data_IF_244660361423
#
_entry.id   IF_244660361423
#
_cell.length_a   1.000
_cell.length_b   1.000
_cell.length_c   1.000
_cell.angle_alpha   90.00
_cell.angle_beta   90.00
_cell.angle_gamma   90.00
#
_symmetry.space_group_name_H-M   'P 1'
#
loop_
_entity.id
_entity.type
_entity.pdbx_description
1 polymer ?
#
# COMPACT_ATOMS: atom_id res chain seq x y z
N UNK A 1 14.92 -1.71 -3.95
CA UNK A 1 13.87 -1.30 -3.18
C UNK A 1 12.55 -1.81 -3.59
N UNK A 2 11.81 -2.89 -3.37
CA UNK A 2 10.40 -3.20 -4.32
C UNK A 2 8.96 -2.45 -3.80
N UNK A 3 8.44 -2.10 -4.74
CA UNK A 3 7.26 -1.33 -4.48
C UNK A 3 6.28 -2.04 -5.34
N UNK A 4 4.86 -1.84 -4.89
CA UNK A 4 3.85 -1.83 -5.61
C UNK A 4 2.55 -0.94 -6.12
N UNK A 5 2.61 -0.86 -7.46
CA UNK A 5 2.04 0.43 -7.98
C UNK A 5 0.26 0.69 -7.13
N UNK A 6 0.19 1.35 -6.98
CA UNK A 6 -1.22 1.57 -6.19
C UNK A 6 -2.40 2.85 -7.08
N UNK A 7 -1.55 3.56 -7.81
CA UNK A 7 -2.49 4.43 -8.67
C UNK A 7 -1.41 5.30 -9.67
N UNK A 8 -1.52 5.04 -10.96
CA UNK A 8 -1.30 6.39 -11.94
C UNK A 8 -2.05 6.92 -12.12
N UNK A 9 -1.23 8.23 -12.70
CA UNK A 9 -2.18 9.55 -12.19
C UNK A 9 -1.11 10.45 -14.24
N UNK A 10 -2.37 10.84 -15.27
CA UNK A 10 -1.43 11.71 -15.93
C UNK A 10 -1.68 12.91 -15.68
N UNK A 11 -0.39 14.23 -15.55
CA UNK A 11 -0.22 15.29 -15.14
C UNK A 11 -0.66 15.87 -16.38
N UNK A 12 -0.10 15.73 -17.49
CA UNK A 12 0.14 16.33 -18.25
C UNK A 12 -0.13 15.55 -19.74
N UNK A 13 -0.07 15.68 -20.95
CA UNK A 13 0.28 15.24 -21.72
C UNK A 13 1.40 14.49 -22.02
N UNK A 14 2.67 14.96 -21.52
CA UNK A 14 4.04 14.17 -21.58
C UNK A 14 4.40 13.63 -20.24
N UNK A 15 3.63 13.64 -19.06
CA UNK A 15 4.04 13.06 -17.73
C UNK A 15 3.28 12.43 -17.20
N UNK A 16 3.59 11.42 -16.65
CA UNK A 16 2.60 10.30 -15.81
C UNK A 16 3.51 10.74 -14.15
N UNK A 17 2.44 10.68 -12.92
CA UNK A 17 2.83 10.41 -11.82
C UNK A 17 2.34 8.58 -11.40
N UNK A 18 3.58 7.85 -11.22
CA UNK A 18 3.27 6.37 -10.29
C UNK A 18 3.25 6.50 -8.90
N UNK A 19 2.09 6.45 -8.36
CA UNK A 19 2.45 6.13 -6.71
C UNK A 19 2.38 4.48 -6.66
N UNK A 20 3.39 4.53 -5.33
CA UNK A 20 3.72 3.33 -4.51
C UNK A 20 3.62 3.11 -3.49
N UNK A 21 3.31 2.11 -3.40
CA UNK A 21 3.40 1.08 -1.88
C UNK A 21 5.05 0.33 -1.80
N UNK A 22 5.67 0.30 -0.52
CA UNK A 22 6.82 -0.56 -0.53
C UNK A 22 6.18 -1.30 -0.11
N UNK A 23 6.32 -2.72 -0.74
CA UNK A 23 6.77 -4.16 -0.34
C UNK A 23 7.39 -4.49 1.01
N UNK A 24 7.14 -5.42 2.03
CA UNK A 24 8.01 -5.45 3.13
C UNK A 24 7.40 -4.77 4.39
N UNK A 25 6.19 -4.58 4.95
CA UNK A 25 5.83 -3.82 5.88
C UNK A 25 4.71 -4.58 6.51
N UNK A 26 5.01 -6.25 6.36
CA UNK A 26 4.08 -6.88 6.87
C UNK A 26 4.31 -7.08 8.61
N UNK A 27 3.64 -6.95 9.58
CA UNK A 27 2.06 -7.81 10.05
C UNK A 27 2.03 -7.26 10.71
N UNK A 28 0.32 -6.87 10.43
CA UNK A 28 -0.70 -6.60 11.91
C UNK A 28 -0.91 -8.15 12.56
N UNK A 29 -0.04 -8.07 13.62
CA UNK A 29 -0.27 -9.43 14.43
C UNK A 29 -2.09 -9.45 14.61
N UNK A 30 -2.16 -10.60 14.18
CA UNK A 30 -3.65 -11.04 14.40
C UNK A 30 -3.65 -11.52 16.10
N UNK A 31 -4.46 -10.68 16.90
CA UNK A 31 -4.88 -11.28 18.34
C UNK A 31 -4.97 -12.28 18.54
N UNK A 32 -4.94 -13.29 18.78
CA UNK A 32 -5.50 -14.55 19.57
C UNK A 32 -7.30 -14.44 19.51
N UNK A 33 -7.75 -15.33 18.47
CA UNK A 33 -9.34 -15.33 18.42
C UNK A 33 -9.83 -16.34 19.67
N UNK A 34 -8.84 -17.16 20.10
CA UNK A 34 -9.33 -17.88 20.76
C UNK A 34 -10.09 -17.68 22.37
N UNK A 35 -9.40 -16.21 22.95
CA UNK A 35 -9.83 -16.07 23.98
C UNK A 35 -11.10 -15.04 24.21
N UNK A 36 -11.53 -14.26 22.95
CA UNK A 36 -12.06 -13.17 22.89
C UNK A 36 -13.50 -14.02 22.47
N UNK A 37 -13.99 -15.10 21.92
CA UNK A 37 -15.07 -16.06 21.48
C UNK A 37 -16.05 -16.64 23.15
N UNK A 38 -14.79 -16.66 24.61
CA UNK A 38 -15.05 -16.97 25.79
C UNK A 38 -16.31 -16.31 26.61
N UNK A 39 -16.05 -14.86 26.13
CA UNK A 39 -16.46 -13.66 26.89
C UNK A 39 -17.16 -12.43 25.76
N UNK A 40 -18.60 -12.45 25.74
CA UNK A 40 -19.35 -11.04 24.79
C UNK A 40 -18.91 -9.92 25.11
N UNK A 41 -18.04 -9.13 26.16
CA UNK A 41 -17.56 -8.39 26.26
C UNK A 41 -16.10 -7.87 25.44
N UNK A 42 -15.38 -8.93 25.59
CA UNK A 42 -14.50 -9.42 24.97
C UNK A 42 -14.52 -9.27 23.54
N UNK A 43 -15.16 -9.95 22.89
CA UNK A 43 -15.45 -10.17 21.70
C UNK A 43 -15.68 -8.50 20.99
N UNK A 44 -16.37 -8.05 22.27
CA UNK A 44 -17.17 -6.41 21.51
C UNK A 44 -15.60 -5.53 22.08
N UNK A 45 -14.63 -5.71 22.85
CA UNK A 45 -13.35 -5.37 22.41
C UNK A 45 -12.50 -5.50 21.03
N UNK A 46 -12.77 -7.33 21.22
CA UNK A 46 -11.87 -7.52 20.01
C UNK A 46 -12.65 -6.92 18.16
N UNK A 47 -13.74 -6.78 18.32
CA UNK A 47 -15.07 -6.21 16.98
C UNK A 47 -14.27 -4.88 17.14
N UNK A 48 -14.04 -3.91 18.20
CA UNK A 48 -13.26 -2.57 17.94
C UNK A 48 -12.23 -2.36 17.60
N UNK A 49 -11.47 -3.59 18.35
CA UNK A 49 -9.36 -3.20 17.91
C UNK A 49 -9.52 -3.73 16.22
N UNK A 50 -10.58 -4.63 16.02
CA UNK A 50 -10.36 -5.28 14.33
C UNK A 50 -11.02 -4.13 13.76
N UNK A 51 -11.99 -3.81 14.34
CA UNK A 51 -12.69 -2.29 13.64
C UNK A 51 -11.23 -1.26 13.42
N UNK A 52 -10.56 -0.78 14.31
CA UNK A 52 -9.42 0.16 14.30
C UNK A 52 -8.06 -0.56 13.59
N UNK A 53 -8.27 -1.47 13.62
CA UNK A 53 -6.64 -2.77 12.64
C UNK A 53 -7.34 -2.46 11.18
N UNK A 54 -8.67 -2.54 10.69
CA UNK A 54 -9.25 -2.48 9.60
C UNK A 54 -9.09 -1.50 8.67
N UNK A 55 -9.94 -0.29 9.97
CA UNK A 55 -9.11 1.56 9.50
C UNK A 55 -7.95 1.62 9.24
N UNK A 56 -7.07 1.35 10.64
CA UNK A 56 -5.32 1.46 9.96
C UNK A 56 -5.07 0.84 8.93
N UNK A 57 -5.26 -0.33 8.53
CA UNK A 57 -5.17 -1.09 6.88
C UNK A 57 -5.46 -0.42 6.23
N UNK A 58 -7.00 0.26 6.10
CA UNK A 58 -7.26 1.10 5.28
C UNK A 58 -6.76 2.77 4.90
N UNK A 59 -6.45 3.22 6.40
CA UNK A 59 -5.15 4.47 6.05
C UNK A 59 -4.28 3.98 5.77
N UNK A 60 -3.72 2.88 6.07
CA UNK A 60 -1.91 2.83 5.54
C UNK A 60 -1.95 1.99 4.03
N UNK A 61 -3.57 1.43 3.38
CA UNK A 61 -3.84 1.21 1.87
C UNK A 61 -3.82 2.44 1.33
N UNK A 62 -4.23 3.69 2.10
CA UNK A 62 -4.06 5.46 1.28
C UNK A 62 -2.60 6.16 1.54
N UNK A 63 -2.05 5.79 2.42
CA UNK A 63 -0.57 6.33 2.68
C UNK A 63 -0.02 6.22 1.58
N UNK A 64 0.24 6.80 0.67
CA UNK A 64 1.26 6.49 -0.66
C UNK A 64 2.94 6.61 -0.63
N UNK A 65 3.12 5.48 -0.08
CA UNK A 65 4.96 5.39 0.33
C UNK A 65 5.69 5.99 -0.26
N UNK A 66 5.53 6.33 -1.80
CA UNK A 66 6.14 6.95 -2.69
C UNK A 66 5.61 7.21 -3.96
N UNK A 67 6.30 8.17 -4.53
CA UNK A 67 6.10 8.50 -6.07
C UNK A 67 6.95 9.02 -6.52
N UNK A 68 6.85 8.69 -8.04
CA UNK A 68 7.90 8.88 -9.01
C UNK A 68 7.17 9.65 -10.29
N UNK A 69 7.27 10.67 -10.67
CA UNK A 69 7.39 11.29 -12.32
C UNK A 69 8.35 11.05 -13.03
N UNK A 70 7.53 10.27 -14.41
CA UNK A 70 8.14 10.05 -15.64
C UNK A 70 8.04 10.75 -16.32
N UNK A 71 8.22 10.45 -17.76
CA UNK A 71 8.02 10.87 -19.30
C UNK A 71 6.62 9.85 -19.42
N UNK A 72 6.01 10.21 -20.27
CA UNK A 72 4.72 9.11 -20.60
C UNK A 72 5.51 8.30 -21.42
N UNK A 73 6.50 8.65 -22.30
CA UNK A 73 6.74 7.94 -23.38
C UNK A 73 8.33 6.48 -22.25
N UNK A 74 8.64 6.92 -21.53
CA UNK A 74 9.26 6.33 -20.80
C UNK A 74 8.36 5.07 -19.86
N UNK A 75 7.03 5.30 -19.17
CA UNK A 75 6.01 5.25 -18.83
C UNK A 75 5.63 3.90 -19.97
N UNK A 76 5.15 4.17 -21.14
CA UNK A 76 4.84 3.64 -22.02
C UNK A 76 5.80 2.19 -22.39
N UNK A 77 7.04 2.36 -22.52
CA UNK A 77 7.77 1.65 -22.92
C UNK A 77 8.11 0.73 -21.61
N UNK A 78 7.79 1.37 -20.65
CA UNK A 78 7.88 -0.01 -19.32
C UNK A 78 6.13 -0.80 -19.05
N UNK A 79 5.56 -0.49 -19.63
CA UNK A 79 4.55 -0.84 -19.62
C UNK A 79 3.41 -1.22 -18.37
N UNK A 80 3.85 -0.15 -17.35
CA UNK A 80 3.49 -0.21 -16.24
C UNK A 80 2.00 -0.44 -15.39
N UNK A 81 1.58 -1.10 -14.94
CA UNK A 81 0.06 -1.20 -14.53
C UNK A 81 0.14 -1.28 -12.95
N UNK A 82 -1.32 -0.74 -12.63
CA UNK A 82 -1.95 -0.56 -11.18
C UNK A 82 -1.74 -2.04 -10.63
N UNK A 83 -0.90 -2.39 -9.98
CA UNK A 83 -0.96 -3.79 -9.38
C UNK A 83 0.64 -5.08 -9.69
N UNK A 84 1.61 -4.04 -9.93
CA UNK A 84 2.92 -4.55 -10.66
C UNK A 84 3.39 -4.07 -9.81
N UNK A 85 4.54 -5.05 -9.40
CA UNK A 85 5.56 -4.94 -8.45
C UNK A 85 6.58 -4.65 -9.15
N UNK A 86 7.49 -3.67 -9.01
CA UNK A 86 8.34 -2.80 -9.12
C UNK A 86 9.54 -2.45 -8.44
N UNK A 87 10.51 -3.16 -8.83
CA UNK A 87 12.20 -2.47 -8.47
C UNK A 87 12.69 -1.15 -8.64
N UNK A 88 12.90 -0.31 -7.63
CA UNK A 88 13.44 1.15 -7.72
C UNK A 88 14.73 1.06 -7.15
N UNK A 89 15.68 1.42 -7.56
CA UNK A 89 17.17 1.70 -6.87
C UNK A 89 17.40 2.89 -7.35
N UNK A 90 17.83 4.11 -6.53
CA UNK A 90 18.45 5.13 -6.08
C UNK A 90 20.32 5.17 -7.11
N UNK A 91 20.74 5.46 -7.79
CA UNK A 91 22.13 5.83 -8.43
C UNK A 91 21.94 7.37 -7.89
N UNK A 92 23.31 7.48 -7.19
CA UNK A 92 24.07 8.48 -6.96
C UNK A 92 24.67 8.80 -8.43
N UNK A 93 24.65 10.17 -8.58
CA UNK A 93 25.82 10.57 -9.85
C UNK A 93 26.37 11.34 -9.31
#
# INVERSE_FOLDING_TARGET
>A
MRYKIVKIEMKDENTVTVYMRREGREVITAPDIDEAMKDPFKLMELSRQMGMAYMRAIERSISEDAMITMKYEEYCELELKVGDVVEVSVKHV
#
